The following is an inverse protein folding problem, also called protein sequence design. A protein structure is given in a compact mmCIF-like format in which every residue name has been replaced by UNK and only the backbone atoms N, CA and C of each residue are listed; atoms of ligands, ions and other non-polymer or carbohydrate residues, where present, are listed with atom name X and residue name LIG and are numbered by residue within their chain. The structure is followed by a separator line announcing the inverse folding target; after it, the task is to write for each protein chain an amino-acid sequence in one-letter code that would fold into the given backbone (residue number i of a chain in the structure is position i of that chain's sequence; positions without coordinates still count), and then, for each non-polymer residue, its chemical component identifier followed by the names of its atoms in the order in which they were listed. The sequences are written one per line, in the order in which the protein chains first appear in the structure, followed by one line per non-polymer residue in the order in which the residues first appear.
data_IF_333182996738
#
_entry.id   IF_333182996738
#
_cell.length_a   1.000
_cell.length_b   1.000
_cell.length_c   1.000
_cell.angle_alpha   90.00
_cell.angle_beta   90.00
_cell.angle_gamma   90.00
#
_symmetry.space_group_name_H-M   'P 1'
#
loop_
_entity.id
_entity.type
_entity.pdbx_description
1 polymer ?
#
# COMPACT_ATOMS: atom_id res chain seq x y z
N UNK A 1 -22.66 8.18 1.37
CA UNK A 1 -23.95 9.26 1.13
C UNK A 1 -23.02 10.51 1.76
N UNK A 2 -22.15 10.78 1.13
CA UNK A 2 -21.42 11.95 0.98
C UNK A 2 -21.58 13.25 -0.40
N UNK A 3 -22.87 13.40 -0.53
CA UNK A 3 -23.15 13.97 -1.90
C UNK A 3 -23.29 15.72 -1.26
N UNK A 4 -22.50 16.21 -2.20
CA UNK A 4 -22.49 17.63 -1.93
C UNK A 4 -24.01 18.71 -2.14
N UNK A 5 -25.01 17.54 -2.37
CA UNK A 5 -26.49 17.48 -2.83
C UNK A 5 -27.01 17.45 -1.61
N UNK A 6 -26.55 16.51 -0.87
CA UNK A 6 -27.29 16.22 0.14
C UNK A 6 -27.73 17.32 1.24
N UNK A 7 -26.33 17.85 1.45
CA UNK A 7 -25.69 18.23 3.00
C UNK A 7 -26.08 20.23 2.42
N UNK A 8 -25.70 21.07 1.32
CA UNK A 8 -25.73 22.02 0.93
C UNK A 8 -26.83 22.32 0.10
N UNK A 9 -27.81 21.14 -0.40
CA UNK A 9 -29.03 21.85 -1.31
C UNK A 9 -28.65 22.11 -2.61
N UNK A 10 -27.53 21.60 -3.14
CA UNK A 10 -26.79 22.00 -4.36
C UNK A 10 -27.80 21.61 -5.51
N UNK A 11 -28.20 22.19 -6.69
CA UNK A 11 -28.48 21.46 -7.68
C UNK A 11 -27.44 20.16 -8.29
N UNK A 12 -27.67 19.10 -8.90
CA UNK A 12 -26.90 18.44 -9.63
C UNK A 12 -26.16 19.01 -10.73
N UNK A 13 -26.53 19.80 -11.87
CA UNK A 13 -25.58 20.47 -12.15
C UNK A 13 -24.37 21.41 -11.36
N UNK A 14 -24.40 22.12 -10.74
CA UNK A 14 -23.80 22.49 -10.17
C UNK A 14 -22.89 22.00 -8.79
N UNK A 15 -22.99 20.85 -8.73
CA UNK A 15 -22.37 19.52 -8.04
C UNK A 15 -21.63 18.93 -8.99
N UNK A 16 -22.10 18.99 -10.29
CA UNK A 16 -20.48 18.47 -11.60
C UNK A 16 -20.01 19.81 -11.92
N UNK A 17 -20.45 21.29 -11.86
CA UNK A 17 -19.54 22.14 -12.06
C UNK A 17 -18.82 22.44 -11.11
N UNK A 18 -18.57 21.83 -9.23
CA UNK A 18 -17.92 21.64 -8.52
C UNK A 18 -16.43 20.71 -8.50
N UNK A 19 -17.40 19.48 -8.99
CA UNK A 19 -16.56 18.25 -9.38
C UNK A 19 -15.57 18.73 -10.36
N UNK A 20 -15.86 19.76 -11.61
CA UNK A 20 -14.83 19.91 -12.50
C UNK A 20 -13.92 21.27 -12.40
N UNK A 21 -14.60 22.36 -11.36
CA UNK A 21 -13.04 23.06 -10.95
C UNK A 21 -12.52 22.19 -9.39
N UNK A 22 -12.49 20.86 -9.55
CA UNK A 22 -11.92 20.55 -8.41
C UNK A 22 -12.23 19.90 -6.76
N UNK A 23 -13.55 20.30 -6.81
CA UNK A 23 -14.65 20.33 -5.31
C UNK A 23 -14.88 18.89 -5.17
N UNK A 24 -15.26 17.94 -5.01
CA UNK A 24 -16.08 16.62 -5.12
C UNK A 24 -16.57 16.92 -4.03
N UNK A 25 -15.49 16.88 -2.41
CA UNK A 25 -16.51 16.78 -1.27
C UNK A 25 -16.43 17.66 -0.40
N UNK A 26 -17.67 17.90 0.74
CA UNK A 26 -17.03 19.12 1.35
C UNK A 26 -15.86 19.60 2.40
N UNK A 27 -15.15 18.29 3.02
CA UNK A 27 -13.84 19.02 2.97
C UNK A 27 -13.16 19.65 2.10
N UNK A 28 -13.07 19.35 0.69
CA UNK A 28 -12.37 20.12 -0.12
C UNK A 28 -12.82 21.24 -0.48
N UNK A 29 -14.07 21.64 -0.32
CA UNK A 29 -14.97 22.85 -0.35
C UNK A 29 -14.80 24.07 0.81
N UNK A 30 -14.41 23.44 1.96
CA UNK A 30 -14.35 24.20 3.24
C UNK A 30 -12.87 24.82 3.40
N UNK A 31 -12.12 24.41 2.72
CA UNK A 31 -10.25 24.32 2.37
C UNK A 31 -9.54 25.58 1.35
N UNK A 32 -10.99 25.71 0.66
CA UNK A 32 -10.93 26.48 -0.51
C UNK A 32 -11.07 28.12 -0.11
N UNK A 33 -10.68 28.82 -0.83
CA UNK A 33 -11.06 30.58 -0.79
C UNK A 33 -11.70 30.83 -2.00
N UNK A 34 -13.07 31.49 -1.56
CA UNK A 34 -13.94 31.75 -2.80
C UNK A 34 -13.82 32.82 -3.88
N UNK A 35 -12.55 33.62 -3.44
CA UNK A 35 -11.90 34.21 -5.26
C UNK A 35 -11.56 33.39 -5.97
N UNK A 36 -10.60 32.32 -5.55
CA UNK A 36 -10.18 31.22 -6.02
C UNK A 36 -10.99 30.11 -6.90
N UNK A 37 -11.89 29.84 -6.05
CA UNK A 37 -12.99 29.23 -6.48
C UNK A 37 -13.74 29.47 -7.45
N UNK A 38 -14.06 30.94 -7.62
CA UNK A 38 -14.99 31.47 -8.51
C UNK A 38 -14.26 31.98 -9.89
N UNK A 39 -13.18 32.01 -9.82
CA UNK A 39 -11.96 31.72 -11.08
C UNK A 39 -12.24 30.40 -11.62
N UNK A 40 -11.85 29.61 -10.74
CA UNK A 40 -11.87 28.00 -10.91
C UNK A 40 -13.26 27.38 -12.08
N UNK A 41 -14.51 28.25 -11.47
CA UNK A 41 -15.57 27.91 -11.53
C UNK A 41 -16.20 28.97 -12.92
N UNK A 42 -15.38 29.98 -13.01
CA UNK A 42 -15.10 30.52 -14.34
C UNK A 42 -15.02 29.73 -15.87
N UNK A 43 -13.35 29.46 -15.42
CA UNK A 43 -13.00 28.20 -16.38
C UNK A 43 -13.52 27.21 -16.65
N UNK A 44 -14.18 26.58 -15.42
CA UNK A 44 -14.83 25.30 -15.52
C UNK A 44 -16.11 25.21 -16.43
N UNK A 45 -16.80 26.54 -16.33
CA UNK A 45 -18.01 26.53 -16.76
C UNK A 45 -17.81 27.00 -18.92
N UNK A 46 -16.71 27.63 -18.79
CA UNK A 46 -16.48 28.15 -20.38
C UNK A 46 -15.90 26.90 -21.13
N UNK A 47 -15.70 26.00 -20.56
CA UNK A 47 -15.17 24.61 -21.00
C UNK A 47 -16.10 23.76 -21.34
N UNK A 48 -17.44 23.38 -19.73
CA UNK A 48 -18.75 22.89 -20.47
C UNK A 48 -19.62 23.71 -20.51
N UNK A 49 -20.15 24.68 -20.50
CA UNK A 49 -21.47 25.15 -20.63
C UNK A 49 -22.23 24.84 -19.84
N UNK A 50 -22.45 24.55 -19.01
CA UNK A 50 -23.51 23.60 -17.80
C UNK A 50 -24.42 24.63 -17.06
N UNK A 51 -24.03 26.11 -16.81
CA UNK A 51 -25.08 27.09 -16.44
C UNK A 51 -24.91 28.36 -17.09
N UNK A 52 -25.76 28.94 -17.61
CA UNK A 52 -25.97 29.84 -18.33
C UNK A 52 -25.62 31.30 -17.25
N UNK A 53 -25.33 31.09 -15.93
CA UNK A 53 -25.41 32.19 -15.16
C UNK A 53 -24.62 31.33 -13.80
N UNK A 54 -23.23 31.87 -14.01
CA UNK A 54 -22.08 31.20 -12.37
C UNK A 54 -22.18 32.28 -11.17
N UNK A 55 -22.60 31.37 -9.88
CA UNK A 55 -23.13 32.13 -8.94
C UNK A 55 -22.11 32.94 -8.95
N UNK A 56 -22.39 34.20 -8.22
CA UNK A 56 -21.23 35.37 -7.60
C UNK A 56 -20.53 34.81 -6.70
N UNK A 57 -19.65 35.36 -6.19
CA UNK A 57 -18.39 35.28 -5.21
C UNK A 57 -19.06 35.29 -3.71
N UNK A 58 -19.91 35.90 -3.31
CA UNK A 58 -20.45 36.29 -1.98
C UNK A 58 -21.69 34.79 -1.62
N UNK A 59 -22.08 34.21 -3.01
CA UNK A 59 -22.90 32.77 -2.55
C UNK A 59 -21.85 31.56 -2.61
N UNK A 60 -20.71 31.74 -3.08
CA UNK A 60 -20.01 30.81 -2.72
C UNK A 60 -18.85 31.24 -1.47
N UNK A 61 -18.94 32.15 -1.28
CA UNK A 61 -18.37 32.34 0.36
C UNK A 61 -19.80 31.86 1.21
N UNK A 62 -20.86 31.63 1.27
CA UNK A 62 -21.79 31.25 2.13
C UNK A 62 -21.64 29.67 1.92
N UNK A 63 -21.62 29.04 0.95
CA UNK A 63 -21.19 27.82 0.40
C UNK A 63 -20.12 27.20 1.67
N UNK A 64 -18.95 28.15 1.23
CA UNK A 64 -17.58 27.38 2.26
C UNK A 64 -18.10 27.67 3.71
N UNK A 65 -18.46 28.80 4.00
CA UNK A 65 -18.73 28.92 5.54
C UNK A 65 -20.24 27.90 6.00
N UNK A 66 -20.98 27.86 5.45
CA UNK A 66 -22.23 26.29 5.65
C UNK A 66 -21.18 24.77 5.58
N UNK A 67 -20.37 24.70 4.92
CA UNK A 67 -19.38 23.91 4.52
C UNK A 67 -18.25 23.56 6.06
N UNK A 68 -17.85 24.46 6.24
CA UNK A 68 -16.88 24.47 7.29
C UNK A 68 -17.98 24.45 9.04
N UNK A 69 -18.92 25.16 9.27
CA UNK A 69 -20.01 24.85 10.44
C UNK A 69 -20.35 22.90 10.49
N UNK A 70 -20.83 22.46 9.20
CA UNK A 70 -20.88 21.21 9.10
C UNK A 70 -19.40 20.22 8.89
N UNK A 71 -18.63 20.87 8.90
CA UNK A 71 -16.85 20.14 9.59
C UNK A 71 -16.63 20.34 10.96
N UNK A 72 -17.20 21.41 11.35
CA UNK A 72 -16.96 21.47 12.94
C UNK A 72 -18.04 20.44 13.76
N UNK A 73 -19.05 20.22 13.13
CA UNK A 73 -20.26 19.20 13.88
C UNK A 73 -19.93 17.97 13.48
N UNK A 74 -19.07 17.43 12.60
CA UNK A 74 -18.54 16.20 12.36
C UNK A 74 -17.23 15.74 13.03
N UNK A 75 -16.65 16.69 13.68
CA UNK A 75 -15.19 16.18 14.22
C UNK A 75 -15.48 16.38 15.80
N UNK A 76 -16.20 15.52 16.10
CA UNK A 76 -16.09 14.76 17.64
C UNK A 76 -14.70 14.28 17.48
N UNK A 77 -13.77 14.91 18.39
CA UNK A 77 -12.85 14.33 18.36
C UNK A 77 -12.22 12.78 18.82
N UNK A 78 -12.15 12.19 17.65
CA UNK A 78 -11.99 10.32 18.09
C UNK A 78 -10.47 10.15 18.90
N UNK A 79 -9.84 10.84 19.31
CA UNK A 79 -8.75 10.51 20.56
C UNK A 79 -9.03 12.05 21.34
N UNK A 80 -9.92 11.50 22.37
CA UNK A 80 -10.09 12.53 23.41
C UNK A 80 -8.63 12.25 24.38
N UNK A 81 -7.92 12.86 24.99
CA UNK A 81 -6.90 12.62 26.14
C UNK A 81 -7.59 11.84 27.07
N UNK A 82 -6.61 10.35 26.95
CA UNK A 82 -7.04 9.02 27.94
C UNK A 82 -5.93 9.33 29.01
N UNK A 83 -6.09 9.22 30.16
CA UNK A 83 -5.44 8.92 31.14
C UNK A 83 -4.84 7.32 31.25
N UNK A 84 -3.65 6.66 30.94
CA UNK A 84 -3.01 5.88 31.51
C UNK A 84 -2.82 5.26 32.24
N UNK A 85 -2.48 6.21 33.95
CA UNK A 85 -2.10 6.23 34.64
C UNK A 85 -2.52 4.50 35.56
N UNK A 86 -4.22 4.53 35.64
CA UNK A 86 -4.67 3.73 36.31
C UNK A 86 -5.32 2.38 35.57
N UNK A 87 -4.45 2.58 34.48
CA UNK A 87 -4.38 0.86 33.63
C UNK A 87 -3.83 0.00 34.11
N UNK A 88 -4.04 -1.07 34.35
CA UNK A 88 -3.93 -2.75 35.50
C UNK A 88 -2.32 -2.62 34.61
N UNK A 89 -2.28 -2.78 33.23
CA UNK A 89 -1.06 -3.33 32.57
C UNK A 89 -0.12 -2.87 32.52
N UNK A 90 -0.65 -1.04 33.08
CA UNK A 90 0.53 0.27 32.95
C UNK A 90 1.21 0.26 34.03
N UNK A 91 0.02 0.21 35.24
CA UNK A 91 1.09 0.05 36.33
C UNK A 91 1.97 -1.20 36.67
N UNK A 92 1.79 -2.61 36.22
CA UNK A 92 2.59 -3.26 36.24
C UNK A 92 4.24 -2.82 35.96
N UNK A 93 3.79 -2.83 34.34
CA UNK A 93 4.83 -1.93 33.14
C UNK A 93 6.24 -0.70 34.46
N UNK A 94 5.47 -0.13 35.06
CA UNK A 94 5.74 0.98 35.96
C UNK A 94 6.36 -0.19 37.29
N UNK A 95 6.16 -0.62 37.97
CA UNK A 95 6.70 -1.22 38.71
C UNK A 95 7.61 -2.11 38.35
N UNK A 96 7.63 -2.54 37.24
CA UNK A 96 8.83 -3.50 36.85
C UNK A 96 10.36 -2.43 35.88
N UNK A 97 9.49 -1.26 35.58
CA UNK A 97 10.34 0.21 35.17
C UNK A 97 11.60 0.75 35.65
N UNK A 98 12.77 0.33 35.68
CA UNK A 98 14.06 1.18 36.27
C UNK A 98 13.55 2.90 36.40
N UNK A 99 13.55 3.27 37.78
CA UNK A 99 13.03 4.31 38.16
C UNK A 99 14.56 5.42 37.51
N UNK A 100 14.01 6.60 36.65
CA UNK A 100 14.62 7.75 36.04
C UNK A 100 15.46 8.53 36.83
N UNK A 101 16.40 8.55 37.25
CA UNK A 101 17.19 9.58 38.21
C UNK A 101 17.21 10.80 37.55
N UNK A 102 16.84 11.80 38.02
CA UNK A 102 16.63 12.91 37.22
C UNK A 102 17.99 13.71 37.36
N UNK A 103 18.56 13.93 35.81
CA UNK A 103 19.69 14.86 35.61
C UNK A 103 19.68 16.77 35.52
N UNK A 104 20.45 17.02 36.46
CA UNK A 104 20.24 18.61 36.49
C UNK A 104 20.18 19.01 35.05
N UNK A 105 19.79 20.42 34.88
CA UNK A 105 20.10 21.04 33.66
C UNK A 105 21.70 21.54 34.02
N UNK A 106 22.13 21.96 34.80
CA UNK A 106 23.50 22.39 34.76
C UNK A 106 24.69 21.22 34.80
N UNK A 107 24.27 19.80 34.39
CA UNK A 107 24.74 18.97 34.46
C UNK A 107 25.05 18.51 32.77
N UNK A 108 23.91 18.47 32.15
CA UNK A 108 23.92 18.86 30.77
C UNK A 108 24.57 19.81 29.95
N UNK A 109 24.17 20.78 30.10
CA UNK A 109 25.02 22.01 30.18
C UNK A 109 26.71 22.01 30.26
N UNK A 110 26.79 21.43 31.25
CA UNK A 110 28.52 21.35 31.26
C UNK A 110 29.14 19.68 30.34
N UNK A 111 28.00 19.28 30.39
CA UNK A 111 28.58 18.27 28.98
C UNK A 111 28.17 18.78 27.76
N UNK A 112 27.44 19.68 27.35
CA UNK A 112 27.35 20.43 26.01
C UNK A 112 26.23 19.57 25.56
N UNK A 113 25.03 19.78 25.94
CA UNK A 113 24.09 18.80 25.35
C UNK A 113 22.80 20.06 25.33
N UNK A 114 22.57 20.55 23.96
CA UNK A 114 21.53 21.42 24.17
C UNK A 114 20.05 20.76 24.21
N UNK A 115 19.17 21.66 25.13
CA UNK A 115 17.53 21.36 25.42
C UNK A 115 17.29 20.88 24.36
N UNK A 116 17.72 21.28 22.80
CA UNK A 116 16.80 20.52 21.64
C UNK A 116 17.09 19.15 21.20
N UNK A 117 18.26 18.78 21.78
CA UNK A 117 18.24 17.13 21.70
C UNK A 117 17.91 16.15 22.72
N UNK A 118 17.15 16.83 23.40
CA UNK A 118 16.15 16.22 24.74
C UNK A 118 14.65 15.86 23.82
N UNK A 119 14.74 14.91 23.43
CA UNK A 119 13.11 14.36 23.28
C UNK A 119 12.16 14.76 23.97
N UNK A 120 10.79 15.27 23.32
CA UNK A 120 9.44 14.88 24.60
C UNK A 120 9.47 13.70 24.87
N UNK A 121 9.32 14.32 26.30
CA UNK A 121 8.78 12.70 27.02
C UNK A 121 7.19 12.71 26.91
N UNK A 122 6.67 11.70 26.54
CA UNK A 122 5.34 11.76 26.55
C UNK A 122 4.43 11.33 27.91
N UNK A 123 3.29 12.39 28.14
CA UNK A 123 3.01 12.17 29.66
C UNK A 123 1.79 11.07 29.57
N UNK A 124 1.61 10.28 30.35
CA UNK A 124 0.47 8.86 30.80
C UNK A 124 -0.67 9.49 30.83
N UNK A 125 -0.85 10.88 31.55
CA UNK A 125 -2.31 11.57 32.16
C UNK A 125 -2.59 12.10 30.67
N UNK A 126 -1.68 12.77 29.37
CA UNK A 126 -1.98 13.46 28.86
C UNK A 126 -1.70 12.73 27.63
N UNK A 127 -1.65 11.27 27.00
CA UNK A 127 -1.73 10.95 25.84
C UNK A 127 -2.85 10.68 24.66
N UNK A 128 -2.62 11.35 23.56
CA UNK A 128 -3.41 11.20 22.61
C UNK A 128 -3.47 10.04 21.92
N UNK A 129 -4.51 9.58 21.49
CA UNK A 129 -4.66 7.82 20.99
C UNK A 129 -3.94 7.23 21.44
N UNK A 130 -4.06 5.98 20.44
CA UNK A 130 -3.27 4.49 20.23
C UNK A 130 -2.40 4.74 20.58
N UNK A 131 -1.60 4.99 22.14
CA UNK A 131 0.07 4.77 21.94
C UNK A 131 0.08 3.20 22.76
N UNK A 132 1.17 2.46 21.61
CA UNK A 132 1.94 1.40 22.16
C UNK A 132 3.05 1.58 22.49
N UNK A 133 3.11 1.31 24.06
CA UNK A 133 4.12 1.25 25.29
C UNK A 133 4.91 -0.22 25.10
N UNK A 134 6.25 -0.52 24.29
CA UNK A 134 6.77 -1.42 24.36
C UNK A 134 8.05 -1.39 25.42
N UNK A 135 7.96 -1.40 26.42
CA UNK A 135 8.91 -1.85 27.76
C UNK A 135 9.83 -3.47 27.35
N UNK A 136 11.28 -3.15 27.49
CA UNK A 136 11.62 -4.55 26.98
C UNK A 136 12.59 -4.37 28.35
N UNK A 137 11.84 -5.04 29.60
CA UNK A 137 12.44 -5.37 30.45
C UNK A 137 12.65 -7.10 30.80
N UNK A 138 14.45 -7.31 30.73
CA UNK A 138 14.85 -8.61 31.03
C UNK A 138 14.36 -8.68 32.23
N UNK A 139 13.60 -10.13 31.88
CA UNK A 139 13.69 -10.40 33.21
C UNK A 139 11.77 -10.94 33.08
N UNK A 140 10.87 -10.05 32.41
CA UNK A 140 9.63 -10.78 32.80
C UNK A 140 9.36 -12.08 32.04
N UNK A 141 8.69 -13.17 32.04
CA UNK A 141 8.23 -14.18 31.83
C UNK A 141 6.52 -13.43 31.42
N UNK A 142 6.78 -13.87 29.88
CA UNK A 142 5.13 -13.40 29.61
C UNK A 142 4.29 -14.78 30.11
N UNK A 143 3.12 -14.39 30.37
CA UNK A 143 2.27 -15.33 31.18
C UNK A 143 1.57 -15.75 29.88
N UNK A 144 1.61 -17.18 30.05
CA UNK A 144 1.01 -17.92 28.92
C UNK A 144 -0.18 -17.85 28.63
N UNK A 145 -1.14 -17.38 29.51
CA UNK A 145 -2.74 -17.12 29.90
C UNK A 145 -3.01 -15.60 29.33
N UNK A 146 -2.29 -14.54 28.92
CA UNK A 146 -2.65 -13.69 28.43
C UNK A 146 -3.74 -13.91 26.88
N UNK A 147 -4.93 -13.56 27.48
CA UNK A 147 -5.82 -12.81 26.32
C UNK A 147 -5.10 -11.96 25.25
N UNK A 148 -4.58 -12.41 23.98
CA UNK A 148 -4.36 -11.20 23.24
C UNK A 148 -4.96 -10.42 22.95
N UNK A 149 -5.38 -8.87 23.23
CA UNK A 149 -6.08 -8.14 22.73
C UNK A 149 -6.87 -8.13 21.37
N UNK A 150 -7.77 -8.21 21.21
CA UNK A 150 -8.27 -8.27 20.15
C UNK A 150 -7.80 -7.76 18.96
N UNK A 151 -7.07 -7.75 17.48
CA UNK A 151 -6.43 -7.08 17.28
C UNK A 151 -7.22 -6.24 16.19
N UNK A 152 -8.02 -5.14 16.79
CA UNK A 152 -8.39 -4.03 16.05
C UNK A 152 -7.52 -3.14 15.39
N UNK A 153 -8.34 -3.26 14.48
CA UNK A 153 -7.20 -2.73 13.10
C UNK A 153 -6.53 -1.27 13.37
N UNK A 154 -5.22 -1.46 13.89
CA UNK A 154 -4.52 0.19 13.51
C UNK A 154 -3.94 0.32 12.25
N UNK A 155 -4.60 1.25 11.58
CA UNK A 155 -4.56 2.43 10.39
C UNK A 155 -2.93 2.29 9.88
N UNK A 156 -2.96 2.05 8.30
CA UNK A 156 -1.64 2.44 8.49
C UNK A 156 -0.74 3.56 8.16
N UNK A 157 -0.34 4.21 8.86
CA UNK A 157 0.59 5.16 8.27
C UNK A 157 1.56 5.23 9.73
N UNK A 158 2.93 4.28 9.73
CA UNK A 158 3.89 4.82 9.73
C UNK A 158 4.90 3.71 9.23
N UNK A 159 5.51 3.94 8.63
CA UNK A 159 6.53 3.20 7.72
C UNK A 159 7.97 3.44 8.99
N UNK A 160 8.24 2.58 9.94
CA UNK A 160 9.30 2.28 11.27
C UNK A 160 9.60 1.19 11.08
N UNK A 161 10.98 0.87 9.97
CA UNK A 161 11.38 -0.38 9.56
C UNK A 161 11.83 -1.43 10.61
N UNK A 162 11.06 -2.44 10.91
CA UNK A 162 11.84 -3.11 11.94
C UNK A 162 12.65 -4.18 12.14
N UNK A 163 13.78 -3.62 12.25
CA UNK A 163 15.44 -3.89 12.12
C UNK A 163 15.20 -5.14 13.18
N UNK A 164 14.92 -6.38 12.80
CA UNK A 164 14.51 -7.23 13.28
C UNK A 164 16.27 -8.12 13.42
N UNK A 165 16.76 -7.91 14.19
CA UNK A 165 18.14 -8.31 14.70
C UNK A 165 18.00 -9.79 14.96
N UNK A 166 17.22 -10.87 14.17
CA UNK A 166 17.64 -12.08 14.12
C UNK A 166 19.36 -12.15 14.00
N UNK A 167 19.50 -13.59 14.87
CA UNK A 167 20.94 -13.35 14.49
C UNK A 167 21.88 -14.03 13.02
N UNK A 168 21.22 -12.87 12.48
CA UNK A 168 22.18 -13.34 10.90
C UNK A 168 23.43 -13.79 10.88
N UNK A 169 24.55 -14.86 10.13
CA UNK A 169 25.62 -14.86 10.19
C UNK A 169 26.03 -14.15 10.39
N UNK A 170 27.18 -13.45 11.06
CA UNK A 170 27.98 -12.21 10.84
C UNK A 170 28.72 -12.30 9.59
N UNK A 171 28.31 -11.87 8.44
CA UNK A 171 28.85 -11.30 7.06
C UNK A 171 30.13 -10.86 7.36
N UNK A 172 31.25 -11.55 7.47
CA UNK A 172 32.60 -10.13 7.42
C UNK A 172 32.51 -9.10 6.67
N UNK A 173 32.36 -8.20 6.95
CA UNK A 173 32.68 -7.14 6.33
C UNK A 173 34.15 -7.00 5.54
N UNK A 174 34.34 -7.17 4.15
CA UNK A 174 35.72 -7.22 3.64
C UNK A 174 36.11 -5.84 3.72
N UNK A 175 37.13 -5.85 4.86
CA UNK A 175 37.74 -4.80 5.28
C UNK A 175 38.58 -4.50 4.07
N UNK A 176 39.07 -5.18 3.61
CA UNK A 176 39.97 -4.47 2.04
C UNK A 176 39.06 -3.60 1.23
N UNK A 177 37.72 -3.33 1.70
CA UNK A 177 37.34 -3.11 0.93
C UNK A 177 36.14 -1.25 1.73
N UNK A 178 37.08 -1.09 2.70
CA UNK A 178 37.11 0.11 3.91
C UNK A 178 37.89 0.94 3.74
N UNK A 179 37.72 2.15 3.06
CA UNK A 179 38.67 3.17 2.89
C UNK A 179 38.72 3.77 4.16
N UNK A 180 39.59 4.52 4.76
CA UNK A 180 40.31 5.40 5.67
C UNK A 180 39.37 6.49 5.34
N UNK A 181 38.78 7.20 6.21
CA UNK A 181 38.52 8.26 6.56
C UNK A 181 39.46 9.67 5.93
N UNK A 182 40.95 8.97 5.93
CA UNK A 182 41.95 10.20 5.20
C UNK A 182 41.91 10.04 4.09
N UNK A 183 41.39 8.85 3.41
CA UNK A 183 42.13 8.83 2.25
C UNK A 183 40.42 9.61 1.14
N UNK A 184 39.59 9.34 2.18
CA UNK A 184 38.27 10.35 1.82
C UNK A 184 38.37 11.82 1.60
N UNK A 185 39.31 12.53 2.29
CA UNK A 185 39.42 13.88 2.60
C UNK A 185 40.25 14.16 1.87
N UNK A 186 41.28 13.18 0.71
CA UNK A 186 42.21 13.93 -0.26
C UNK A 186 41.69 14.69 -1.23
N UNK A 187 41.98 15.67 -1.95
CA UNK A 187 40.91 16.60 -3.20
C UNK A 187 41.65 15.88 -4.50
N UNK A 188 42.53 15.16 -4.11
CA UNK A 188 43.52 14.70 -5.23
C UNK A 188 43.52 13.08 -6.04
N UNK A 189 42.62 12.38 -4.83
CA UNK A 189 42.40 10.70 -5.55
C UNK A 189 41.06 10.64 -6.18
N UNK A 190 41.36 11.10 -7.00
CA UNK A 190 40.04 10.73 -8.57
C UNK A 190 39.61 9.28 -7.80
N UNK A 191 38.27 9.69 -7.57
CA UNK A 191 37.45 8.38 -7.11
C UNK A 191 37.01 7.16 -8.37
N UNK A 192 37.90 6.50 -8.80
CA UNK A 192 38.25 5.44 -9.88
C UNK A 192 36.35 5.02 -9.60
N UNK A 193 35.45 5.01 -9.27
CA UNK A 193 34.37 5.13 -9.41
C UNK A 193 33.59 5.81 -9.32
N UNK A 194 33.71 6.43 -10.76
CA UNK A 194 32.71 7.62 -11.47
C UNK A 194 31.64 6.32 -12.22
N UNK A 195 30.81 5.80 -11.23
CA UNK A 195 29.60 5.52 -11.75
C UNK A 195 29.07 6.13 -12.33
N UNK A 196 28.83 6.55 -14.10
CA UNK A 196 28.45 7.09 -14.74
C UNK A 196 27.15 7.95 -14.49
N UNK A 197 26.97 9.37 -13.86
CA UNK A 197 25.91 9.64 -13.13
C UNK A 197 24.53 9.59 -14.03
N UNK A 198 25.07 9.33 -15.26
CA UNK A 198 23.82 9.65 -16.39
C UNK A 198 23.27 8.35 -16.12
N UNK A 199 23.74 6.84 -15.88
CA UNK A 199 23.67 5.31 -15.66
C UNK A 199 22.65 5.30 -15.03
N UNK A 200 23.43 6.10 -13.87
CA UNK A 200 22.32 6.11 -12.12
C UNK A 200 21.36 6.78 -12.30
N UNK A 201 21.08 7.78 -12.94
CA UNK A 201 19.77 8.73 -13.15
C UNK A 201 19.30 7.79 -14.06
N UNK A 202 19.58 7.15 -15.26
CA UNK A 202 18.84 6.56 -15.69
C UNK A 202 17.92 5.36 -15.35
N UNK A 203 19.46 4.45 -14.25
CA UNK A 203 18.34 3.78 -13.33
C UNK A 203 17.10 3.70 -12.26
N UNK A 204 17.78 4.63 -12.20
CA UNK A 204 16.58 5.57 -11.02
C UNK A 204 15.47 6.41 -11.78
N UNK A 205 15.41 6.72 -13.17
CA UNK A 205 14.54 7.22 -13.99
C UNK A 205 13.38 5.98 -13.89
N UNK A 206 14.31 5.12 -14.66
CA UNK A 206 13.64 3.20 -14.48
C UNK A 206 12.50 2.76 -13.66
N UNK A 207 12.92 3.09 -12.24
CA UNK A 207 12.33 2.93 -11.15
C UNK A 207 11.42 3.77 -11.38
N UNK A 208 11.27 4.98 -11.45
CA UNK A 208 9.94 5.80 -10.90
C UNK A 208 9.34 6.09 -12.40
N UNK A 209 9.61 6.41 -13.40
CA UNK A 209 9.26 6.64 -14.38
C UNK A 209 9.33 5.30 -16.01
N UNK A 210 8.00 5.28 -16.62
CA UNK A 210 7.77 4.80 -18.08
C UNK A 210 8.74 4.60 -18.69
N UNK A 211 9.26 4.36 -19.62
CA UNK A 211 10.11 4.79 -20.80
C UNK A 211 9.14 5.62 -22.09
N UNK A 212 9.67 6.85 -22.70
CA UNK A 212 8.68 7.53 -23.56
C UNK A 212 8.91 6.26 -24.88
N UNK A 213 9.52 4.95 -25.01
CA UNK A 213 9.56 4.27 -26.21
C UNK A 213 8.73 2.97 -26.23
N UNK A 214 8.16 3.02 -24.73
CA UNK A 214 7.71 2.01 -24.34
C UNK A 214 5.96 2.33 -24.88
N UNK A 215 5.95 3.57 -24.72
CA UNK A 215 4.20 4.26 -24.68
C UNK A 215 4.47 5.01 -26.06
N UNK A 216 5.26 4.95 -26.85
CA UNK A 216 5.39 5.25 -28.30
C UNK A 216 4.20 5.31 -29.02
N UNK A 217 3.24 5.98 -29.40
CA UNK A 217 2.01 5.49 -29.75
C UNK A 217 0.72 5.27 -29.78
N UNK A 218 0.95 5.25 -28.06
CA UNK A 218 0.02 4.87 -26.98
C UNK A 218 -0.91 6.10 -26.43
N UNK A 219 -2.06 6.23 -26.62
CA UNK A 219 -2.59 7.31 -25.87
C UNK A 219 -2.46 7.64 -24.35
N UNK A 220 -2.09 7.94 -23.56
CA UNK A 220 -2.02 8.76 -22.41
C UNK A 220 -3.36 7.89 -21.47
N UNK A 221 -4.21 8.17 -21.97
CA UNK A 221 -5.94 7.39 -21.04
C UNK A 221 -5.71 6.08 -21.36
N UNK A 222 -5.99 5.37 -22.45
CA UNK A 222 -5.94 3.88 -22.52
C UNK A 222 -5.51 3.08 -21.76
N UNK A 223 -6.21 2.59 -21.67
CA UNK A 223 -6.33 1.33 -20.67
C UNK A 223 -4.65 -0.16 -21.26
N UNK A 224 -4.56 0.57 -22.50
CA UNK A 224 -2.79 -0.03 -22.77
C UNK A 224 -1.87 0.77 -22.67
N UNK A 225 -1.84 1.89 -22.12
CA UNK A 225 -0.46 2.69 -21.27
C UNK A 225 0.03 2.07 -20.31
N UNK A 226 1.20 2.34 -20.26
CA UNK A 226 2.23 1.01 -19.24
C UNK A 226 2.25 1.80 -17.83
N UNK A 227 1.97 2.16 -17.08
CA UNK A 227 2.02 3.26 -15.70
C UNK A 227 2.96 2.64 -14.54
N UNK A 228 3.85 3.55 -14.04
CA UNK A 228 4.11 3.31 -12.69
C UNK A 228 5.44 2.66 -12.36
N UNK A 229 5.70 1.91 -11.42
CA UNK A 229 7.01 1.40 -11.12
C UNK A 229 7.81 0.31 -11.57
N UNK A 230 8.66 -0.09 -11.70
CA UNK A 230 9.61 -1.32 -12.41
C UNK A 230 9.60 -2.39 -11.20
N UNK A 231 9.14 -3.69 -11.22
CA UNK A 231 9.19 -4.46 -10.52
C UNK A 231 10.59 -4.87 -9.95
N UNK A 232 11.17 -5.64 -8.92
CA UNK A 232 12.48 -5.80 -8.89
C UNK A 232 12.67 -7.15 -9.63
N UNK A 233 11.73 -8.05 -9.53
CA UNK A 233 11.66 -9.47 -10.01
C UNK A 233 10.42 -10.03 -11.13
N UNK A 234 10.90 -8.92 -12.34
CA UNK A 234 10.09 -9.01 -13.68
C UNK A 234 9.26 -10.76 -13.93
N UNK A 235 10.42 -11.26 -13.78
CA UNK A 235 10.21 -12.87 -14.66
C UNK A 235 9.52 -13.84 -13.52
N UNK A 236 9.98 -13.82 -11.94
CA UNK A 236 9.12 -14.03 -11.21
C UNK A 236 7.61 -13.78 -11.19
N UNK A 237 7.20 -12.84 -11.28
CA UNK A 237 6.30 -12.35 -10.87
C UNK A 237 5.24 -12.80 -12.97
N UNK A 238 5.74 -12.70 -13.48
CA UNK A 238 4.90 -13.10 -14.99
C UNK A 238 5.24 -14.45 -14.90
N UNK A 239 5.79 -15.55 -14.57
CA UNK A 239 5.49 -16.84 -14.81
C UNK A 239 4.87 -17.62 -13.33
N UNK A 240 4.72 -16.46 -12.33
CA UNK A 240 3.98 -16.84 -11.12
C UNK A 240 2.52 -16.51 -11.65
N UNK A 241 1.98 -15.64 -12.72
CA UNK A 241 0.83 -14.90 -13.51
C UNK A 241 0.71 -16.64 -13.94
N UNK A 242 1.14 -17.13 -15.11
CA UNK A 242 1.10 -18.40 -15.99
C UNK A 242 0.95 -19.39 -15.16
N UNK A 243 1.91 -19.44 -13.81
CA UNK A 243 1.09 -20.73 -12.91
C UNK A 243 0.06 -20.63 -12.80
N UNK A 244 -0.50 -19.48 -12.04
CA UNK A 244 -1.39 -19.22 -11.24
C UNK A 244 -2.92 -19.54 -12.35
N UNK A 245 -2.34 -19.19 -14.02
CA UNK A 245 -3.38 -19.32 -14.57
C UNK A 245 -3.60 -20.72 -14.60
N UNK A 246 -2.69 -21.63 -15.00
CA UNK A 246 -2.50 -22.99 -15.09
C UNK A 246 -3.26 -23.36 -13.88
N UNK A 247 -3.07 -23.70 -12.74
CA UNK A 247 -3.82 -23.83 -11.69
C UNK A 247 -5.40 -23.64 -11.55
N UNK A 248 -6.17 -22.56 -12.01
CA UNK A 248 -7.47 -22.27 -12.32
C UNK A 248 -7.91 -23.12 -13.16
N UNK A 249 -6.81 -23.42 -14.25
CA UNK A 249 -7.93 -24.08 -15.55
C UNK A 249 -7.35 -26.16 -14.89
N UNK A 250 -6.09 -26.35 -14.44
CA UNK A 250 -6.11 -27.73 -14.07
C UNK A 250 -6.95 -27.87 -12.64
N UNK A 251 -6.91 -27.64 -12.10
CA UNK A 251 -7.91 -28.14 -10.57
C UNK A 251 -9.17 -28.40 -11.27
N UNK A 252 -10.21 -27.46 -11.47
CA UNK A 252 -11.31 -27.81 -12.11
C UNK A 252 -11.20 -29.13 -13.14
N UNK A 253 -10.48 -28.95 -14.00
CA UNK A 253 -10.72 -29.95 -14.83
C UNK A 253 -9.84 -31.04 -14.42
N UNK A 254 -9.05 -31.44 -13.50
CA UNK A 254 -8.68 -32.09 -12.66
C UNK A 254 -9.27 -33.36 -12.12
N UNK A 255 -10.72 -32.40 -11.32
CA UNK A 255 -11.80 -32.86 -10.45
C UNK A 255 -12.42 -33.55 -11.11
N UNK A 256 -12.82 -32.89 -12.72
CA UNK A 256 -13.70 -33.54 -13.65
C UNK A 256 -13.44 -34.80 -14.26
N UNK A 257 -12.13 -34.78 -14.36
CA UNK A 257 -10.96 -35.99 -15.21
C UNK A 257 -11.20 -37.09 -13.87
N UNK A 258 -10.69 -36.99 -12.85
CA UNK A 258 -11.10 -37.48 -12.03
C UNK A 258 -12.19 -38.42 -11.73
N UNK A 259 -13.30 -37.96 -11.61
CA UNK A 259 -14.73 -38.36 -11.15
C UNK A 259 -14.90 -39.17 -12.62
N UNK A 260 -14.41 -38.32 -13.59
CA UNK A 260 -15.31 -39.22 -14.95
C UNK A 260 -14.11 -40.58 -15.37
N UNK A 261 -13.16 -41.01 -14.81
CA UNK A 261 -11.97 -41.77 -14.81
C UNK A 261 -12.65 -42.99 -14.13
N UNK A 262 -13.44 -42.45 -12.35
CA UNK A 262 -13.38 -43.19 -11.11
C UNK A 262 -14.96 -43.95 -11.59
N UNK A 263 -15.48 -43.07 -12.89
CA UNK A 263 -16.93 -43.54 -12.99
C UNK A 263 -16.87 -44.79 -14.42
N UNK A 264 -15.67 -44.30 -15.35
CA UNK A 264 -15.33 -45.42 -16.21
C UNK A 264 -15.09 -46.68 -15.62
N UNK A 265 -14.04 -46.69 -14.36
CA UNK A 265 -13.49 -48.03 -13.91
C UNK A 265 -14.46 -49.26 -13.20
N UNK A 266 -15.81 -47.78 -12.70
CA UNK A 266 -16.43 -48.40 -12.22
C UNK A 266 -18.02 -49.21 -13.10
N UNK A 267 -17.67 -48.89 -14.54
CA UNK A 267 -18.61 -49.76 -15.22
C UNK A 267 -19.75 -49.13 -16.01
N UNK A 268 -19.45 -48.04 -15.47
CA UNK A 268 -20.71 -47.11 -16.02
C UNK A 268 -20.79 -47.23 -17.42
N UNK A 269 -21.55 -47.35 -18.66
CA UNK A 269 -22.04 -47.19 -19.74
C UNK A 269 -21.59 -45.40 -20.30
N UNK A 270 -22.50 -45.20 -19.37
CA UNK A 270 -22.22 -43.41 -20.13
C UNK A 270 -21.08 -42.66 -19.97
N UNK A 271 -19.92 -43.41 -19.84
CA UNK A 271 -18.38 -43.05 -19.24
C UNK A 271 -17.21 -43.99 -20.05
N UNK A 272 -17.88 -44.87 -20.96
CA UNK A 272 -17.24 -45.76 -21.72
C UNK A 272 -15.75 -44.96 -22.69
N UNK A 273 -16.44 -43.68 -23.31
CA UNK A 273 -15.75 -43.07 -23.91
C UNK A 273 -14.58 -42.14 -23.85
N UNK A 274 -14.55 -42.14 -22.26
CA UNK A 274 -13.52 -41.49 -21.28
C UNK A 274 -12.26 -42.06 -21.72
N UNK A 275 -11.15 -41.54 -22.24
CA UNK A 275 -9.77 -41.81 -22.69
C UNK A 275 -8.93 -41.98 -21.57
N UNK A 276 -8.06 -42.57 -21.67
CA UNK A 276 -6.93 -42.86 -20.24
C UNK A 276 -6.06 -41.51 -20.10
N UNK A 277 -5.79 -40.80 -21.44
CA UNK A 277 -5.17 -39.66 -21.33
C UNK A 277 -5.64 -38.62 -20.15
N UNK A 278 -6.61 -38.76 -19.84
CA UNK A 278 -7.27 -37.67 -19.03
C UNK A 278 -6.60 -38.08 -17.69
N UNK A 279 -5.77 -38.99 -17.11
CA UNK A 279 -4.91 -38.86 -16.24
C UNK A 279 -4.12 -38.25 -16.01
N UNK A 280 -3.23 -37.17 -17.59
CA UNK A 280 -3.08 -35.89 -17.09
C UNK A 280 -3.08 -35.09 -16.96
N UNK A 281 -4.81 -34.55 -16.58
CA UNK A 281 -5.50 -33.52 -15.61
C UNK A 281 -4.62 -33.45 -14.30
N UNK A 282 -5.28 -34.83 -13.17
CA UNK A 282 -4.81 -34.95 -12.08
C UNK A 282 -3.63 -34.51 -11.81
N UNK A 283 -2.63 -35.60 -12.21
CA UNK A 283 -1.39 -35.29 -12.72
C UNK A 283 -0.59 -33.93 -12.50
N UNK A 284 -0.94 -33.15 -13.40
CA UNK A 284 -0.90 -31.33 -13.84
C UNK A 284 -1.12 -30.49 -12.66
N UNK A 285 -2.07 -30.67 -12.16
CA UNK A 285 -2.67 -30.21 -10.67
C UNK A 285 -1.48 -30.48 -9.83
N UNK A 286 -0.89 -31.40 -9.54
CA UNK A 286 0.35 -31.59 -8.69
C UNK A 286 1.50 -30.81 -9.04
N UNK A 287 1.92 -30.70 -10.42
CA UNK A 287 3.01 -30.13 -11.17
C UNK A 287 2.90 -28.80 -11.42
N UNK A 288 1.82 -28.04 -11.71
CA UNK A 288 1.42 -26.94 -11.84
C UNK A 288 1.35 -26.27 -10.41
N UNK A 289 0.95 -27.02 -9.57
CA UNK A 289 0.42 -26.82 -7.71
C UNK A 289 1.59 -26.43 -7.51
N UNK A 290 2.88 -26.97 -7.74
CA UNK A 290 4.05 -27.18 -6.84
C UNK A 290 4.89 -25.60 -7.67
N UNK A 291 4.58 -25.95 -8.57
CA UNK A 291 4.92 -24.59 -9.24
C UNK A 291 4.74 -23.18 -8.80
N UNK A 292 3.42 -23.29 -8.65
CA UNK A 292 2.45 -22.11 -8.52
C UNK A 292 3.18 -21.97 -6.71
N UNK A 293 3.19 -22.93 -6.03
CA UNK A 293 3.21 -22.59 -4.29
C UNK A 293 5.08 -21.98 -4.22
N UNK A 294 5.61 -22.13 -5.21
CA UNK A 294 7.53 -22.13 -5.46
C UNK A 294 7.78 -20.65 -6.00
N UNK A 295 6.65 -20.80 -7.12
CA UNK A 295 7.19 -19.60 -7.82
C UNK A 295 5.62 -18.14 -7.67
N UNK A 296 4.83 -18.61 -7.82
CA UNK A 296 3.67 -18.23 -7.51
C UNK A 296 3.02 -17.19 -6.08
N UNK A 297 3.28 -18.05 -5.15
CA UNK A 297 2.94 -17.85 -3.80
C UNK A 297 3.72 -16.57 -3.00
N UNK A 298 5.37 -16.82 -4.06
CA UNK A 298 5.99 -15.71 -3.57
C UNK A 298 6.05 -14.42 -4.20
N UNK A 299 5.28 -14.18 -5.11
CA UNK A 299 5.35 -13.00 -5.85
C UNK A 299 4.54 -12.38 -4.82
N UNK A 300 5.29 -10.99 -4.75
CA UNK A 300 4.71 -10.08 -4.04
C UNK A 300 4.84 -8.61 -4.94
N UNK A 301 4.11 -7.90 -3.87
CA UNK A 301 3.92 -6.43 -4.88
C UNK A 301 4.92 -5.99 -4.22
N UNK A 302 6.03 -4.80 -4.69
CA UNK A 302 7.14 -4.12 -4.68
C UNK A 302 7.07 -2.96 -3.25
N UNK A 303 5.37 -2.11 -4.13
CA UNK A 303 5.24 -0.97 -2.92
C UNK A 303 4.59 -1.08 -1.56
N UNK A 304 3.23 -2.66 -1.39
CA UNK A 304 2.76 -2.64 -0.65
C UNK A 304 3.24 -4.31 0.11
N UNK A 305 4.03 -4.84 -0.52
CA UNK A 305 4.37 -6.34 -0.01
C UNK A 305 3.69 -7.43 -0.23
N UNK A 306 2.30 -6.80 -0.53
CA UNK A 306 1.37 -8.02 -0.64
C UNK A 306 1.26 -9.13 -1.44
N UNK A 307 1.08 -10.23 -1.66
CA UNK A 307 0.95 -11.53 -2.48
C UNK A 307 0.37 -11.10 -3.51
N UNK A 308 0.48 -11.09 -4.96
CA UNK A 308 -0.32 -10.63 -5.85
C UNK A 308 -1.41 -12.00 -6.35
N UNK A 309 -1.09 -13.24 -5.91
CA UNK A 309 -2.00 -13.88 -6.89
C UNK A 309 -2.50 -14.77 -5.46
N UNK A 310 -2.44 -14.43 -4.19
CA UNK A 310 -3.01 -15.11 -3.49
C UNK A 310 -4.31 -14.22 -2.48
N UNK A 311 -5.45 -15.10 -2.79
CA UNK A 311 -6.97 -14.48 -2.54
C UNK A 311 -6.75 -14.29 -1.06
N UNK A 312 -7.11 -13.06 -0.49
CA UNK A 312 -7.10 -12.46 0.55
C UNK A 312 -8.57 -11.87 0.57
N UNK A 313 -8.96 -12.46 1.87
CA UNK A 313 -10.23 -11.30 2.14
C UNK A 313 -10.30 -10.01 3.04
N UNK A 314 -10.37 -8.91 1.88
CA UNK A 314 -9.84 -7.84 2.84
C UNK A 314 -10.83 -6.71 1.12
N UNK A 315 -10.66 -5.27 1.33
CA UNK A 315 -11.00 -4.05 0.51
C UNK A 315 -10.22 -4.59 -0.46
N UNK A 316 -10.59 -4.67 -1.61
CA UNK A 316 -9.81 -4.58 -3.00
C UNK A 316 -9.94 -3.10 -3.43
N UNK A 317 -8.45 -2.74 -3.98
CA UNK A 317 -9.11 -1.04 -4.68
C UNK A 317 -9.67 -0.90 -5.60
N UNK A 318 -10.26 0.15 -5.82
CA UNK A 318 -11.30 0.18 -6.98
C UNK A 318 -10.89 0.08 -8.00
N UNK A 319 -9.29 0.62 -8.30
CA UNK A 319 -8.83 0.46 -9.65
C UNK A 319 -8.30 -0.74 -9.85
N UNK A 320 -7.98 -2.11 -9.40
CA UNK A 320 -8.12 -3.62 -9.11
C UNK A 320 -8.92 -3.93 -9.89
N UNK A 321 -7.60 -4.84 -11.30
CA UNK A 321 -8.39 -5.39 -12.46
C UNK A 321 -9.91 -6.76 -12.10
N UNK A 322 -10.76 -6.76 -12.08
CA UNK A 322 -11.79 -7.14 -11.86
C UNK A 322 -12.36 -8.16 -12.83
N UNK A 323 -13.05 -9.12 -13.04
CA UNK A 323 -13.78 -9.58 -14.21
C UNK A 323 -14.96 -10.61 -13.15
N UNK A 324 -16.51 -10.16 -13.68
CA UNK A 324 -17.30 -10.26 -12.62
C UNK A 324 -17.28 -12.10 -12.35
N UNK A 325 -16.80 -12.95 -13.10
CA UNK A 325 -17.13 -14.78 -13.17
C UNK A 325 -15.19 -15.10 -12.59
N UNK A 326 -14.62 -14.25 -12.72
CA UNK A 326 -13.23 -15.01 -12.62
C UNK A 326 -12.32 -14.92 -11.07
N UNK A 327 -13.45 -13.61 -10.90
CA UNK A 327 -12.71 -12.73 -9.43
C UNK A 327 -11.67 -12.02 -10.27
N UNK A 328 -10.84 -11.55 -8.69
CA UNK A 328 -9.49 -10.62 -9.01
C UNK A 328 -7.87 -11.02 -9.09
N UNK A 329 -7.62 -12.45 -9.14
CA UNK A 329 -6.55 -12.89 -9.00
C UNK A 329 -6.47 -13.41 -10.39
N UNK A 330 -7.05 -14.14 -11.08
CA UNK A 330 -7.18 -14.39 -12.15
C UNK A 330 -7.16 -13.45 -13.20
N UNK A 331 -7.86 -12.18 -13.04
CA UNK A 331 -8.12 -11.07 -13.97
C UNK A 331 -6.74 -10.55 -13.99
N UNK A 332 -5.94 -10.70 -13.00
CA UNK A 332 -4.79 -9.91 -12.69
C UNK A 332 -3.97 -10.58 -13.43
N UNK A 333 -4.00 -11.98 -13.49
CA UNK A 333 -2.94 -13.06 -13.74
C UNK A 333 -2.84 -12.65 -15.47
N UNK A 334 -4.10 -12.90 -15.79
CA UNK A 334 -4.42 -12.45 -17.61
C UNK A 334 -4.05 -11.09 -17.83
N UNK A 335 -4.29 -10.35 -16.76
CA UNK A 335 -3.64 -8.71 -17.46
C UNK A 335 -2.27 -8.87 -17.48
N UNK A 336 -1.19 -9.47 -16.58
CA UNK A 336 -0.14 -9.61 -16.31
C UNK A 336 0.52 -9.96 -17.88
N UNK A 337 -0.04 -11.36 -18.09
CA UNK A 337 0.37 -12.00 -19.28
C UNK A 337 0.24 -11.15 -20.74
N UNK A 338 -1.22 -10.86 -20.88
CA UNK A 338 -1.03 -10.30 -21.67
C UNK A 338 -0.84 -8.71 -22.25
N UNK A 339 -0.27 -8.11 -21.27
CA UNK A 339 0.07 -6.78 -21.33
C UNK A 339 1.79 -6.61 -20.62
N UNK A 340 1.83 -7.36 -19.78
CA UNK A 340 3.28 -6.88 -18.95
C UNK A 340 3.46 -5.89 -17.74
N UNK A 341 1.86 -5.47 -17.46
CA UNK A 341 2.02 -4.53 -16.50
C UNK A 341 0.59 -4.49 -15.73
N UNK A 342 0.16 -4.50 -14.40
CA UNK A 342 -0.46 -4.75 -13.49
C UNK A 342 -0.73 -4.38 -12.78
N UNK A 343 -2.26 -3.32 -12.23
CA UNK A 343 -2.30 -2.60 -11.04
C UNK A 343 -2.39 -3.58 -9.52
N UNK A 344 -1.89 -3.44 -8.76
CA UNK A 344 -2.04 -4.02 -7.36
C UNK A 344 -3.22 -4.27 -6.80
N UNK A 345 -4.07 -5.33 -6.57
CA UNK A 345 -5.37 -5.60 -6.09
C UNK A 345 -5.25 -4.71 -4.62
N UNK A 346 -4.53 -4.86 -3.80
CA UNK A 346 -4.62 -3.81 -2.78
C UNK A 346 -4.17 -2.26 -2.51
N UNK A 347 -2.91 -2.10 -3.24
CA UNK A 347 -2.61 -0.70 -2.99
C UNK A 347 -3.16 0.02 -4.58
N UNK A 348 -3.16 -0.75 -5.56
CA UNK A 348 -4.04 -0.06 -6.64
C UNK A 348 -2.98 0.39 -7.61
N UNK A 349 -1.41 0.35 -7.22
CA UNK A 349 -0.52 1.10 -7.83
C UNK A 349 -0.28 0.73 -8.91
N UNK A 350 0.43 1.07 -10.46
CA UNK A 350 0.48 0.55 -11.61
C UNK A 350 2.25 -0.06 -11.49
N UNK A 351 2.20 -1.32 -11.56
CA UNK A 351 3.60 -1.82 -11.73
C UNK A 351 3.74 -2.53 -13.05
N UNK A 352 4.92 -2.44 -13.71
CA UNK A 352 5.37 -2.81 -15.10
C UNK A 352 5.85 -4.03 -14.21
N UNK A 353 6.22 -5.03 -15.59
CA UNK A 353 6.79 -6.31 -15.38
C UNK A 353 7.51 -6.39 -16.89
N UNK A 354 8.04 -4.88 -17.73
CA UNK A 354 9.05 -5.42 -18.66
C UNK A 354 9.67 -4.15 -18.95
N UNK A 355 11.33 -4.95 -19.25
CA UNK A 355 12.12 -4.09 -20.70
C UNK A 355 12.05 -4.84 -21.64
#
# INVERSE_FOLDING_TARGET
MNSLTDRLHLSQKMVQLLDAAGCGNVADLAGREAGELHAALLKANEHLQLHSTIPTAEKIATWIDEARELQEDGQTDAYGLVNFEYDPDVLEMIAASPVAVPVSGKSLAAKGVPVTAIPEAILLTAARGDISIRATVKGLKKSKDAVQPATTASSPSSYVNQISFAKRKKEKVNLDRLRSTAEFLDPNIENAFVEDKSKAEDRLSLLRAALPATNRGVAPDSRRYIRGVLHSHPRSVYWGAWFTIACHFFIPAGILAAVALLLKDNGTPSFAWVPEWFLAFPLGVFIWGFLYLTVGYAASCRICGQRCFVPKNCLKNRKAHHIRLLGYVLSLALHIVLFGWFRCTFCGTPVRLKQ
#
